data_IF_069894686503
#
_entry.id   IF_069894686503
#
_cell.length_a   1.000
_cell.length_b   1.000
_cell.length_c   1.000
_cell.angle_alpha   90.00
_cell.angle_beta   90.00
_cell.angle_gamma   90.00
#
_symmetry.space_group_name_H-M   'P 1'
#
loop_
_entity.id
_entity.type
_entity.pdbx_description
1 polymer ?
#
# COMPACT_ATOMS: atom_id res chain seq x y z
N UNK A 1 -21.80 9.23 -89.49
CA UNK A 1 -20.36 10.51 -89.18
C UNK A 1 -20.86 10.51 -87.55
N UNK A 2 -20.42 9.57 -86.79
CA UNK A 2 -21.18 9.36 -85.25
C UNK A 2 -19.54 9.41 -84.18
N UNK A 3 -19.32 10.59 -83.70
CA UNK A 3 -18.41 10.87 -82.82
C UNK A 3 -18.73 10.06 -81.35
N UNK A 4 -17.93 9.39 -80.64
CA UNK A 4 -17.77 8.73 -79.68
C UNK A 4 -16.74 9.14 -78.96
N UNK A 5 -17.61 9.40 -77.18
CA UNK A 5 -16.31 10.07 -76.71
C UNK A 5 -16.18 9.14 -75.81
N UNK A 6 -15.01 8.90 -75.44
CA UNK A 6 -14.81 7.98 -74.35
C UNK A 6 -14.36 8.35 -73.07
N UNK A 7 -15.04 8.46 -71.97
CA UNK A 7 -14.94 8.75 -70.33
C UNK A 7 -13.60 8.33 -69.88
N UNK A 8 -13.04 8.69 -69.64
CA UNK A 8 -11.83 8.41 -69.25
C UNK A 8 -12.41 8.33 -67.45
N UNK A 9 -12.60 7.04 -66.89
CA UNK A 9 -12.85 7.08 -65.42
C UNK A 9 -11.29 7.09 -64.44
N UNK A 10 -11.06 8.32 -63.89
CA UNK A 10 -9.88 8.68 -63.14
C UNK A 10 -10.27 8.10 -61.82
N UNK A 11 -10.12 6.66 -61.69
CA UNK A 11 -9.68 6.35 -59.84
C UNK A 11 -8.95 6.67 -59.24
N UNK A 12 -9.40 8.12 -58.14
CA UNK A 12 -9.10 8.42 -57.38
C UNK A 12 -8.77 7.51 -56.13
N UNK A 13 -7.40 6.95 -55.53
CA UNK A 13 -7.27 6.42 -54.86
C UNK A 13 -6.96 6.90 -53.50
N UNK A 14 -7.86 7.31 -52.35
CA UNK A 14 -7.76 8.16 -51.13
C UNK A 14 -6.56 7.07 -50.63
N UNK A 15 -5.40 7.42 -49.55
CA UNK A 15 -4.87 6.48 -48.76
C UNK A 15 -5.63 6.56 -47.51
N UNK A 16 -6.18 5.36 -47.15
CA UNK A 16 -6.89 5.67 -45.74
C UNK A 16 -6.13 5.32 -45.13
N UNK A 17 -5.17 6.99 -44.36
CA UNK A 17 -4.50 6.96 -42.74
C UNK A 17 -5.26 5.86 -41.70
N UNK A 18 -4.39 5.03 -41.68
CA UNK A 18 -4.38 4.44 -40.17
C UNK A 18 -3.76 4.81 -39.27
N UNK A 19 -4.60 5.40 -39.00
CA UNK A 19 -4.10 6.13 -37.17
C UNK A 19 -4.10 4.84 -36.31
N UNK A 20 -3.05 4.58 -36.21
CA UNK A 20 -2.40 3.39 -34.97
C UNK A 20 -2.41 4.43 -33.79
N UNK A 21 -3.89 4.11 -33.20
CA UNK A 21 -3.94 4.72 -31.88
C UNK A 21 -2.57 3.55 -30.46
N UNK A 22 -1.58 4.27 -30.55
CA UNK A 22 -0.42 3.34 -30.11
C UNK A 22 -0.80 3.61 -28.40
N UNK A 23 -1.62 2.76 -27.94
CA UNK A 23 -2.38 2.81 -27.03
C UNK A 23 -1.08 3.14 -25.49
N UNK A 24 -1.13 4.06 -25.44
CA UNK A 24 0.41 4.21 -24.23
C UNK A 24 -0.03 3.38 -23.18
N UNK A 25 0.98 2.35 -22.49
CA UNK A 25 0.48 1.94 -21.11
C UNK A 25 0.30 2.87 -20.28
N UNK A 26 -1.09 2.42 -19.62
CA UNK A 26 -0.96 3.92 -18.56
C UNK A 26 0.28 3.88 -17.11
N UNK A 27 0.74 4.82 -16.80
CA UNK A 27 1.94 4.76 -15.90
C UNK A 27 1.11 4.04 -15.20
N UNK A 28 1.83 2.46 -14.43
CA UNK A 28 1.35 2.23 -13.06
C UNK A 28 1.32 3.01 -11.96
N UNK A 29 0.64 2.78 -11.02
CA UNK A 29 0.31 3.16 -9.96
C UNK A 29 1.74 2.94 -9.04
N UNK A 30 2.17 3.48 -8.07
CA UNK A 30 3.08 3.61 -7.10
C UNK A 30 2.60 2.66 -6.03
N UNK A 31 3.62 2.73 -5.32
CA UNK A 31 3.04 1.74 -4.21
C UNK A 31 2.26 2.22 -3.05
N UNK A 32 1.44 1.23 -2.13
CA UNK A 32 0.29 2.16 -1.26
C UNK A 32 0.68 0.96 0.08
N UNK A 33 1.66 2.00 1.20
CA UNK A 33 1.51 1.47 2.36
C UNK A 33 0.65 2.13 3.69
N UNK A 34 0.14 0.79 4.03
CA UNK A 34 -1.14 0.86 5.00
C UNK A 34 0.22 0.45 6.57
N UNK A 35 -0.19 1.56 6.86
CA UNK A 35 0.80 2.10 8.43
C UNK A 35 0.23 1.68 9.68
N UNK A 36 -0.11 0.67 10.45
CA UNK A 36 -1.23 0.58 11.73
C UNK A 36 -0.10 0.66 13.42
N UNK A 37 -0.53 0.71 14.37
CA UNK A 37 -0.20 0.50 15.65
C UNK A 37 -0.53 -1.18 15.81
N UNK A 38 0.38 -1.87 16.39
CA UNK A 38 -0.03 -2.89 16.80
C UNK A 38 -1.40 -3.08 17.64
N UNK A 39 -2.04 -4.20 17.57
CA UNK A 39 -3.20 -4.02 18.54
C UNK A 39 -3.07 -4.52 20.09
N UNK A 40 -4.36 -3.49 21.02
CA UNK A 40 -4.10 -4.34 22.19
C UNK A 40 -3.02 -5.00 23.04
N UNK A 41 -2.48 -4.62 23.82
CA UNK A 41 -1.48 -5.72 24.49
C UNK A 41 -2.03 -6.12 25.72
N UNK A 42 -2.05 -7.18 26.01
CA UNK A 42 -2.20 -7.61 27.60
C UNK A 42 -1.55 -6.81 28.53
N UNK A 43 -2.04 -6.30 29.93
CA UNK A 43 -1.33 -5.92 30.85
C UNK A 43 -1.14 -7.17 32.06
N UNK A 44 0.17 -7.78 31.71
CA UNK A 44 0.89 -8.88 32.28
C UNK A 44 2.10 -8.09 32.94
N UNK A 45 2.30 -7.28 32.85
CA UNK A 45 3.70 -6.93 33.83
C UNK A 45 4.88 -7.16 32.91
N UNK A 46 4.48 -7.82 31.61
CA UNK A 46 5.71 -8.60 30.65
C UNK A 46 6.25 -7.22 30.05
N UNK A 47 7.95 -7.76 29.97
CA UNK A 47 8.27 -5.89 29.42
C UNK A 47 8.04 -6.23 27.89
N UNK A 48 7.52 -7.11 27.39
CA UNK A 48 7.46 -7.67 25.74
C UNK A 48 5.78 -8.65 25.78
N UNK A 49 4.69 -7.59 26.38
CA UNK A 49 3.70 -8.47 26.01
C UNK A 49 2.71 -8.74 24.82
N UNK A 50 2.27 -10.06 25.14
CA UNK A 50 1.18 -10.41 23.85
C UNK A 50 0.29 -9.69 23.66
N UNK A 51 -0.92 -10.09 22.59
CA UNK A 51 -1.71 -9.43 22.74
C UNK A 51 -2.90 -9.87 23.64
N UNK A 52 -3.48 -8.34 23.67
CA UNK A 52 -4.78 -8.96 24.76
C UNK A 52 -6.09 -9.47 24.22
N UNK A 53 -7.13 -10.42 24.06
CA UNK A 53 -8.07 -10.79 23.82
C UNK A 53 -8.49 -9.93 22.99
N UNK A 54 -8.86 -8.58 23.28
CA UNK A 54 -9.04 -7.35 22.63
C UNK A 54 -8.38 -7.19 21.68
N UNK A 55 -7.28 -7.06 21.45
CA UNK A 55 -6.09 -7.01 20.34
C UNK A 55 -5.76 -8.07 19.36
N UNK A 56 -6.33 -9.04 19.86
CA UNK A 56 -6.64 -10.60 19.03
C UNK A 56 -7.46 -10.47 17.78
N UNK A 57 -9.08 -9.88 18.55
CA UNK A 57 -9.92 -9.42 17.73
C UNK A 57 -9.97 -8.29 16.99
N UNK A 58 -9.12 -7.36 17.10
CA UNK A 58 -8.92 -6.24 16.15
C UNK A 58 -7.54 -6.49 15.12
N UNK A 59 -6.71 -7.37 15.39
CA UNK A 59 -6.00 -8.32 14.03
C UNK A 59 -6.26 -8.77 13.31
N UNK A 60 -7.61 -9.58 14.04
CA UNK A 60 -8.57 -10.38 13.08
C UNK A 60 -9.23 -9.99 12.14
N UNK A 61 -10.52 -8.72 12.52
CA UNK A 61 -10.78 -7.43 11.84
C UNK A 61 -9.73 -7.00 11.01
N UNK A 62 -8.99 -6.32 11.17
CA UNK A 62 -8.11 -5.82 10.52
C UNK A 62 -7.64 -6.96 8.62
N UNK A 63 -7.16 -8.05 9.92
CA UNK A 63 -7.12 -9.40 8.85
C UNK A 63 -8.38 -9.65 7.63
N UNK A 64 -9.26 -9.86 8.38
CA UNK A 64 -10.83 -10.09 7.61
C UNK A 64 -10.78 -8.52 6.14
N UNK A 65 -10.78 -7.38 6.73
CA UNK A 65 -10.63 -6.26 5.98
C UNK A 65 -9.63 -6.06 4.86
N UNK A 66 -8.36 -6.66 5.36
CA UNK A 66 -7.73 -6.68 4.14
C UNK A 66 -7.42 -7.60 3.56
N UNK A 67 -8.16 -8.52 3.60
CA UNK A 67 -8.13 -10.18 2.60
C UNK A 67 -7.92 -9.90 1.41
N UNK A 68 -9.08 -8.72 0.38
CA UNK A 68 -8.97 -8.82 -0.58
C UNK A 68 -7.79 -7.92 -0.97
N UNK A 69 -6.99 -7.44 -0.44
CA UNK A 69 -6.40 -6.24 -0.83
C UNK A 69 -5.15 -7.37 -1.52
N UNK A 70 -4.57 -6.52 -2.63
CA UNK A 70 -3.29 -7.55 -3.42
C UNK A 70 -2.01 -6.40 -2.13
N UNK A 71 -2.22 -7.40 -1.10
CA UNK A 71 -0.86 -7.03 0.12
C UNK A 71 0.50 -7.69 -0.80
N UNK A 72 1.52 -7.29 -0.87
CA UNK A 72 2.58 -7.76 -1.04
C UNK A 72 3.83 -8.25 -0.33
N UNK A 73 3.57 -7.57 0.79
CA UNK A 73 4.70 -7.30 2.25
C UNK A 73 4.19 -7.12 3.34
N UNK A 74 4.22 -7.91 4.48
CA UNK A 74 4.20 -6.92 5.47
C UNK A 74 5.12 -7.20 6.83
N UNK A 75 5.41 -6.31 6.60
CA UNK A 75 6.60 -5.63 8.00
C UNK A 75 6.08 -5.36 9.42
N UNK A 76 6.71 -5.68 10.25
CA UNK A 76 6.40 -6.07 11.97
C UNK A 76 8.01 -5.49 12.56
N UNK A 77 7.66 -4.92 13.86
CA UNK A 77 8.87 -5.05 14.38
C UNK A 77 9.34 -6.42 15.03
N UNK A 78 10.16 -6.48 16.29
CA UNK A 78 10.42 -7.99 16.89
C UNK A 78 9.61 -8.19 18.15
N UNK A 79 8.90 -7.00 18.38
CA UNK A 79 8.47 -7.33 20.13
C UNK A 79 6.97 -8.52 19.65
N UNK A 80 6.43 -9.04 20.48
CA UNK A 80 5.50 -10.16 20.30
C UNK A 80 4.17 -9.42 19.75
N UNK A 81 3.51 -7.84 20.30
CA UNK A 81 2.06 -7.52 20.16
C UNK A 81 2.55 -7.20 18.44
N UNK A 82 3.66 -6.71 17.89
CA UNK A 82 3.44 -6.29 16.32
C UNK A 82 3.63 -7.85 15.58
N UNK A 83 4.13 -8.59 15.73
CA UNK A 83 4.50 -10.21 15.34
C UNK A 83 3.36 -10.41 15.37
N UNK A 84 2.40 -10.83 16.28
CA UNK A 84 0.99 -11.10 16.57
C UNK A 84 -0.17 -10.69 15.75
N UNK A 85 0.32 -9.46 15.50
CA UNK A 85 -0.94 -8.39 14.47
C UNK A 85 -0.41 -8.76 13.72
N UNK A 86 0.81 -8.65 13.04
CA UNK A 86 1.09 -8.55 11.51
C UNK A 86 0.83 -10.35 10.89
N UNK A 87 1.33 -11.30 11.80
CA UNK A 87 0.92 -12.56 11.37
C UNK A 87 -0.29 -13.17 11.43
N UNK A 88 -1.41 -12.59 12.15
CA UNK A 88 -2.72 -12.62 12.04
C UNK A 88 -3.39 -12.27 10.71
N UNK A 89 -2.56 -10.84 10.18
CA UNK A 89 -3.49 -10.56 9.47
C UNK A 89 -2.16 -10.76 8.21
N UNK A 90 -1.19 -11.48 7.68
CA UNK A 90 -0.65 -12.33 6.68
C UNK A 90 -1.23 -13.62 7.05
N UNK A 91 -1.81 -14.16 7.82
CA UNK A 91 -2.43 -15.75 7.81
C UNK A 91 -3.86 -15.03 7.21
N UNK A 92 -4.65 -14.21 7.39
CA UNK A 92 -5.86 -13.80 6.78
C UNK A 92 -5.67 -14.12 5.15
N UNK A 93 -4.65 -13.93 4.77
CA UNK A 93 -4.74 -12.82 3.28
C UNK A 93 -4.99 -14.81 2.62
N UNK A 94 -5.87 -14.36 0.92
CA UNK A 94 -5.85 -15.14 -0.04
C UNK A 94 -4.38 -16.28 -0.22
N UNK A 95 -3.51 -16.01 -0.04
CA UNK A 95 -1.95 -16.41 -0.42
C UNK A 95 -1.58 -16.08 1.19
N UNK A 96 -0.91 -17.07 2.45
CA UNK A 96 -0.12 -16.33 3.07
C UNK A 96 1.00 -15.77 2.85
N UNK A 97 1.29 -14.96 3.70
CA UNK A 97 2.43 -13.71 3.76
C UNK A 97 3.66 -14.04 4.50
N UNK A 98 5.22 -14.10 4.60
CA UNK A 98 5.77 -13.90 5.17
C UNK A 98 5.45 -12.71 5.98
N UNK A 99 6.31 -12.47 7.14
CA UNK A 99 6.16 -11.57 7.94
C UNK A 99 7.93 -11.09 7.76
N UNK A 100 7.83 -9.93 7.82
CA UNK A 100 9.57 -9.24 7.18
C UNK A 100 9.80 -8.83 8.85
N UNK A 101 10.69 -8.63 9.51
CA UNK A 101 11.46 -7.99 10.74
C UNK A 101 11.84 -6.64 10.33
N UNK A 102 11.81 -5.86 11.09
CA UNK A 102 12.52 -4.30 11.10
C UNK A 102 12.59 -4.07 12.64
N UNK A 103 13.53 -3.27 12.36
CA UNK A 103 14.25 -2.60 13.73
C UNK A 103 13.33 -1.18 14.34
N UNK A 104 12.73 -1.22 15.47
CA UNK A 104 12.10 -0.19 16.51
C UNK A 104 12.61 0.95 16.36
N UNK A 105 14.21 0.85 16.58
CA UNK A 105 14.93 2.26 16.88
C UNK A 105 15.47 2.52 15.66
N UNK A 106 15.16 2.35 14.87
CA UNK A 106 15.94 2.66 13.06
C UNK A 106 15.24 4.13 12.84
N UNK A 107 15.91 4.96 12.50
CA UNK A 107 15.55 6.27 12.13
C UNK A 107 14.24 6.13 10.98
N UNK A 108 13.25 6.76 11.14
CA UNK A 108 12.22 6.54 10.24
C UNK A 108 12.32 6.76 8.73
N UNK A 109 13.19 7.81 8.55
CA UNK A 109 13.69 7.92 6.87
C UNK A 109 14.16 6.97 6.25
N UNK A 110 14.99 6.41 7.00
CA UNK A 110 16.16 5.71 6.22
C UNK A 110 15.50 4.02 6.08
N UNK A 111 13.95 3.55 6.88
CA UNK A 111 13.41 3.00 6.65
C UNK A 111 12.30 3.04 5.68
N UNK A 112 11.50 3.79 5.55
CA UNK A 112 10.80 4.99 4.39
C UNK A 112 11.49 4.82 3.36
N UNK A 113 12.71 5.45 3.21
CA UNK A 113 13.88 5.03 2.09
C UNK A 113 13.44 3.48 1.21
N UNK A 114 13.85 2.93 2.30
CA UNK A 114 14.71 1.14 1.70
C UNK A 114 13.23 0.65 1.07
N UNK A 115 12.27 0.71 2.17
CA UNK A 115 10.13 0.62 1.85
C UNK A 115 10.62 0.45 0.32
N UNK A 116 10.16 2.24 -0.03
CA UNK A 116 9.95 2.82 -1.34
C UNK A 116 11.32 1.88 -2.34
N UNK A 117 12.14 1.98 -2.08
CA UNK A 117 13.13 1.67 -3.15
C UNK A 117 13.08 0.21 -3.37
N UNK A 118 12.87 -0.58 -2.45
CA UNK A 118 12.30 -2.55 -2.44
C UNK A 118 11.02 -2.28 -3.26
N UNK A 119 10.34 -1.55 -3.58
CA UNK A 119 9.00 -2.14 -3.65
C UNK A 119 8.09 -0.50 -4.67
N UNK A 120 8.17 -0.92 -5.44
CA UNK A 120 7.90 -0.32 -6.93
C UNK A 120 6.40 -0.46 -6.97
N UNK A 121 5.87 -1.01 -6.55
CA UNK A 121 4.35 -1.25 -6.79
C UNK A 121 3.21 -2.15 -5.87
N UNK A 122 2.14 -2.14 -5.51
CA UNK A 122 1.23 -3.37 -4.76
C UNK A 122 0.73 -2.34 -3.76
N UNK A 123 0.31 -3.28 -2.59
CA UNK A 123 0.14 -2.57 -0.99
C UNK A 123 1.01 -3.24 -0.13
N UNK A 124 1.53 -2.88 0.68
CA UNK A 124 2.36 -3.29 2.31
C UNK A 124 1.47 -2.76 3.58
N UNK A 125 1.67 -3.56 4.20
CA UNK A 125 1.30 -3.84 5.95
C UNK A 125 2.38 -3.16 6.51
N UNK A 126 2.73 -2.45 7.37
CA UNK A 126 3.59 -2.01 8.55
C UNK A 126 3.01 -1.69 9.55
N UNK A 127 3.53 -2.84 10.62
CA UNK A 127 2.53 -3.13 12.01
C UNK A 127 3.76 -2.45 12.98
N UNK A 128 3.45 -1.33 13.72
CA UNK A 128 4.85 -0.42 14.46
C UNK A 128 3.78 -0.16 15.63
N UNK A 129 4.82 0.69 16.32
CA UNK A 129 4.63 1.55 17.93
C UNK A 129 3.62 2.73 17.42
N UNK A 130 3.15 3.53 18.77
CA UNK A 130 2.60 5.27 18.53
C UNK A 130 3.54 5.97 18.03
N UNK A 131 4.82 5.80 18.63
CA UNK A 131 5.84 6.98 18.14
C UNK A 131 6.65 6.25 16.67
N UNK A 132 6.28 5.00 16.42
CA UNK A 132 7.75 4.72 15.02
C UNK A 132 6.36 5.26 13.68
N UNK A 133 5.10 4.39 13.78
CA UNK A 133 4.04 4.50 12.85
C UNK A 133 3.53 6.25 12.21
N UNK A 134 3.57 7.06 12.85
CA UNK A 134 3.25 8.44 12.84
C UNK A 134 4.88 8.96 11.93
N UNK A 135 5.72 8.72 12.45
CA UNK A 135 7.19 8.96 11.70
C UNK A 135 7.34 8.38 10.46
N UNK A 136 7.08 7.18 10.35
CA UNK A 136 7.37 6.42 8.95
C UNK A 136 6.19 7.17 7.77
N UNK A 137 5.04 7.05 8.60
CA UNK A 137 3.77 7.83 7.51
C UNK A 137 4.52 9.03 7.20
N UNK A 138 5.55 10.26 8.26
CA UNK A 138 5.69 11.25 7.83
C UNK A 138 6.50 11.62 6.75
N UNK A 139 7.77 10.42 6.89
CA UNK A 139 8.49 10.02 6.52
C UNK A 139 8.51 9.69 4.43
N UNK A 140 7.48 8.83 4.69
CA UNK A 140 6.93 8.50 3.37
C UNK A 140 6.47 9.33 2.49
N UNK A 141 5.51 10.41 3.05
CA UNK A 141 4.65 11.61 2.38
C UNK A 141 5.26 12.47 2.11
N UNK A 142 6.69 12.90 2.87
CA UNK A 142 7.01 14.15 3.13
C UNK A 142 6.06 15.22 3.59
N UNK A 143 5.35 14.97 4.48
CA UNK A 143 4.57 15.66 5.01
C UNK A 143 4.08 15.22 7.13
N UNK A 144 2.94 16.00 7.44
CA UNK A 144 3.17 15.81 8.57
C UNK A 144 1.49 14.71 9.02
N UNK A 145 2.37 13.60 9.58
CA UNK A 145 1.36 12.66 10.01
C UNK A 145 0.76 13.03 11.80
N UNK A 146 -0.56 12.77 11.80
CA UNK A 146 -1.15 12.84 13.27
C UNK A 146 -0.29 11.78 14.00
N UNK A 147 -0.32 12.57 15.39
CA UNK A 147 0.08 11.62 16.15
C UNK A 147 -0.51 10.65 16.89
N UNK A 148 -0.49 9.25 17.47
CA UNK A 148 -1.05 8.51 18.30
C UNK A 148 -1.00 8.62 19.49
N UNK A 149 -2.52 8.39 20.41
CA UNK A 149 -2.47 8.79 21.54
C UNK A 149 -2.29 7.23 22.01
N UNK A 150 -2.34 7.00 23.36
CA UNK A 150 -2.16 5.89 24.42
C UNK A 150 -3.35 4.82 24.13
N UNK A 151 -4.40 5.42 23.81
CA UNK A 151 -6.09 4.45 23.35
C UNK A 151 -5.92 4.32 21.78
N UNK A 152 -4.89 4.89 21.14
CA UNK A 152 -5.06 5.11 19.29
C UNK A 152 -4.98 3.62 19.21
N UNK A 153 -5.21 2.46 18.91
CA UNK A 153 -5.01 1.07 18.38
C UNK A 153 -5.86 1.27 16.95
N UNK A 154 -6.72 1.90 16.29
CA UNK A 154 -7.55 1.68 15.85
C UNK A 154 -6.95 2.47 14.29
N UNK A 155 -6.19 3.15 14.69
CA UNK A 155 -5.57 4.16 13.29
C UNK A 155 -5.25 3.37 11.92
N UNK A 156 -5.52 3.64 10.62
CA UNK A 156 -4.40 3.39 9.85
C UNK A 156 -4.37 5.16 9.16
N UNK A 157 -3.12 4.94 8.78
CA UNK A 157 -2.25 6.10 7.85
C UNK A 157 -1.88 5.23 6.50
N UNK A 158 -2.69 5.35 5.60
CA UNK A 158 -2.21 5.04 4.22
C UNK A 158 -1.69 6.14 3.20
N UNK A 159 -0.35 6.22 3.11
CA UNK A 159 0.39 6.81 2.23
C UNK A 159 0.21 6.33 0.69
N UNK A 160 -0.48 6.72 -0.39
CA UNK A 160 -0.22 6.22 -1.65
C UNK A 160 1.08 6.88 -2.49
N UNK A 161 1.27 6.35 -3.30
CA UNK A 161 2.25 7.08 -4.38
C UNK A 161 1.82 7.14 -6.17
N UNK A 162 1.31 8.24 -6.83
CA UNK A 162 1.17 8.08 -7.80
C UNK A 162 2.18 7.48 -8.93
N UNK A 163 1.89 7.98 -10.38
CA UNK A 163 2.92 7.42 -11.42
C UNK A 163 3.82 8.06 -11.62
N UNK A 164 3.48 9.54 -11.05
CA UNK A 164 5.03 10.35 -10.94
C UNK A 164 5.66 10.78 -8.93
N UNK A 165 5.29 9.41 -8.89
CA UNK A 165 5.76 9.37 -7.75
C UNK A 165 5.83 10.95 -6.21
N UNK A 166 4.41 11.21 -6.35
CA UNK A 166 3.94 12.03 -5.84
C UNK A 166 3.18 10.96 -4.37
N UNK A 167 2.99 12.08 -3.55
CA UNK A 167 2.44 10.93 -2.41
C UNK A 167 1.43 11.48 -1.47
N UNK A 168 0.46 11.01 -1.55
CA UNK A 168 -0.78 11.30 -0.94
C UNK A 168 -0.56 10.48 0.81
N UNK A 169 -1.04 11.14 1.89
CA UNK A 169 -1.60 10.54 3.01
C UNK A 169 -3.03 10.37 3.65
N UNK A 170 -3.54 9.41 4.13
CA UNK A 170 -5.11 9.59 4.26
C UNK A 170 -4.82 8.50 5.88
N UNK A 171 -5.85 9.28 6.54
CA UNK A 171 -5.76 9.07 7.83
C UNK A 171 -7.39 8.39 7.81
N UNK A 172 -7.30 7.28 8.28
CA UNK A 172 -8.88 6.51 8.49
C UNK A 172 -9.21 5.67 9.94
N UNK A 173 -10.27 5.25 10.03
CA UNK A 173 -10.03 4.07 11.56
C UNK A 173 -10.33 2.65 11.09
N UNK A 174 -10.07 1.83 11.47
CA UNK A 174 -10.16 0.20 11.11
C UNK A 174 -11.60 0.12 11.45
N UNK A 175 -12.05 -0.81 10.41
CA UNK A 175 -13.29 -1.36 10.53
C UNK A 175 -14.06 -1.98 12.23
#
# INVERSE_FOLDING_TARGET
>A
MTTGYRYLLLIVLAPWLLISCASHPEPKAGPTFLLVRHAEKADDGSKDPALSPAGQARAQRLGAALRDVDLRAVYATRYRRTQQTAHTVAASMRQALPVLAYDADQPAAEFAARLRDTHASGTLLVVGHSNTIPAIASALCGCVASPLGDGDYGRVYRVEFDARGRSVLTESVQP
#
